data_IF_043757216922
#
_entry.id   IF_043757216922
#
_cell.length_a   1.000
_cell.length_b   1.000
_cell.length_c   1.000
_cell.angle_alpha   90.00
_cell.angle_beta   90.00
_cell.angle_gamma   90.00
#
_symmetry.space_group_name_H-M   'P 1'
#
loop_
_entity.id
_entity.type
_entity.pdbx_description
1 polymer ?
#
# COMPACT_ATOMS: atom_id res chain seq x y z
N UNK A 1 7.77 -12.34 1.58
CA UNK A 1 7.50 -10.99 1.13
C UNK A 1 7.20 -9.80 2.04
N UNK A 2 6.74 -9.67 2.95
CA UNK A 2 6.87 -8.61 4.43
C UNK A 2 8.18 -8.22 4.69
N UNK A 3 9.06 -9.16 4.94
CA UNK A 3 10.30 -8.67 5.23
C UNK A 3 10.65 -7.98 4.26
N UNK A 4 10.93 -7.73 3.11
CA UNK A 4 11.71 -7.03 2.60
C UNK A 4 10.76 -5.48 1.89
N UNK A 5 9.80 -5.58 1.96
CA UNK A 5 8.82 -4.36 2.05
C UNK A 5 8.69 -3.13 3.19
N UNK A 6 9.29 -3.60 4.17
CA UNK A 6 9.38 -2.51 5.37
C UNK A 6 10.14 -1.81 5.29
N UNK A 7 11.08 -2.37 5.12
CA UNK A 7 13.20 -2.11 4.88
C UNK A 7 12.88 -1.05 3.57
N UNK A 8 11.68 -1.27 2.41
CA UNK A 8 12.20 -0.53 0.86
C UNK A 8 11.09 1.06 1.79
N UNK A 9 10.52 0.77 2.17
CA UNK A 9 10.06 2.15 3.05
C UNK A 9 10.90 3.21 3.59
N UNK A 10 11.52 2.05 4.86
CA UNK A 10 12.88 2.98 5.36
C UNK A 10 13.54 3.67 4.27
N UNK A 11 13.73 3.19 3.12
CA UNK A 11 14.71 3.70 2.44
C UNK A 11 14.24 4.66 1.15
N UNK A 12 12.45 4.47 1.18
CA UNK A 12 11.93 5.42 0.21
C UNK A 12 11.86 6.71 1.06
N UNK A 13 11.61 7.13 2.65
CA UNK A 13 11.13 7.98 3.44
C UNK A 13 12.54 7.76 4.91
N UNK A 14 12.74 9.24 5.03
CA UNK A 14 13.42 9.31 5.79
C UNK A 14 12.18 9.91 7.62
N UNK A 15 11.77 10.79 6.87
CA UNK A 15 10.67 11.09 8.38
C UNK A 15 9.20 11.33 8.47
N UNK A 16 8.76 10.58 7.04
CA UNK A 16 6.90 10.74 7.02
C UNK A 16 6.81 9.05 8.04
N UNK A 17 5.78 8.86 8.46
CA UNK A 17 5.28 7.81 9.68
C UNK A 17 5.33 6.89 8.48
N UNK A 18 4.73 6.51 7.19
CA UNK A 18 5.18 5.44 6.38
C UNK A 18 6.24 4.49 6.34
N UNK A 19 6.76 5.19 7.07
CA UNK A 19 8.44 4.51 7.11
C UNK A 19 8.91 3.08 8.32
N UNK A 20 7.70 3.40 9.40
CA UNK A 20 7.76 2.53 10.64
C UNK A 20 6.76 1.07 10.08
N UNK A 21 7.41 0.41 10.72
CA UNK A 21 6.87 -0.88 10.64
C UNK A 21 5.34 -0.54 11.13
N UNK A 22 4.60 -1.83 10.69
CA UNK A 22 3.18 -1.67 11.04
C UNK A 22 2.58 -2.36 12.02
N UNK A 23 3.71 -3.57 12.37
CA UNK A 23 3.20 -4.49 13.06
C UNK A 23 4.15 -3.72 14.83
N UNK A 24 5.15 -2.37 14.23
CA UNK A 24 6.24 -2.00 15.26
C UNK A 24 7.36 -3.23 15.50
N UNK A 25 8.38 -2.86 16.05
CA UNK A 25 9.36 -3.46 16.72
C UNK A 25 9.51 -4.12 17.82
N UNK A 26 9.80 -5.03 18.19
CA UNK A 26 10.00 -5.85 19.20
C UNK A 26 10.02 -5.24 20.51
N UNK A 27 10.87 -4.54 20.52
CA UNK A 27 11.55 -3.71 21.53
C UNK A 27 10.79 -2.34 21.73
N UNK A 28 10.13 -1.61 20.92
CA UNK A 28 8.81 -1.01 21.16
C UNK A 28 7.97 -1.80 21.63
N UNK A 29 7.47 -2.43 21.30
CA UNK A 29 6.35 -3.18 21.97
C UNK A 29 6.38 -3.70 23.28
N UNK A 30 7.57 -4.27 23.61
CA UNK A 30 7.87 -4.48 25.10
C UNK A 30 7.88 -3.49 25.73
N UNK A 31 7.87 -2.11 25.44
CA UNK A 31 7.75 -0.96 26.19
C UNK A 31 6.45 -0.52 26.26
N UNK A 32 5.47 -1.05 25.82
CA UNK A 32 4.15 -0.44 25.60
C UNK A 32 3.73 -0.99 27.18
N UNK A 33 3.09 0.24 27.85
CA UNK A 33 1.97 -0.35 29.20
C UNK A 33 0.92 0.02 28.68
N UNK A 34 0.10 -0.46 30.03
CA UNK A 34 -1.60 -0.72 29.89
C UNK A 34 -1.99 1.23 29.64
N UNK A 35 -1.14 1.92 30.78
CA UNK A 35 -1.45 3.60 30.32
C UNK A 35 -1.19 4.43 29.18
N UNK A 36 -0.20 3.71 28.30
CA UNK A 36 0.09 3.91 26.86
C UNK A 36 -1.08 3.76 26.15
N UNK A 37 -1.31 2.28 25.78
CA UNK A 37 -2.89 1.66 25.55
C UNK A 37 -4.28 2.69 25.71
N UNK A 38 -4.48 3.06 27.16
CA UNK A 38 -5.44 3.70 27.39
C UNK A 38 -5.33 5.22 27.52
N UNK A 39 -4.18 6.26 27.40
CA UNK A 39 -3.74 7.44 26.79
C UNK A 39 -4.25 7.16 25.41
N UNK A 40 -3.71 6.47 24.26
CA UNK A 40 -3.97 6.38 22.93
C UNK A 40 -5.83 6.05 22.76
N UNK A 41 -6.28 5.15 23.43
CA UNK A 41 -7.61 4.94 23.21
C UNK A 41 -8.56 6.86 24.04
N UNK A 42 -8.49 7.16 25.08
CA UNK A 42 -8.72 8.10 25.20
C UNK A 42 -8.88 9.20 24.48
N UNK A 43 -7.57 9.73 23.58
CA UNK A 43 -7.41 10.51 22.79
C UNK A 43 -7.76 9.63 21.22
N UNK A 44 -8.05 8.85 20.86
CA UNK A 44 -8.34 8.68 19.82
C UNK A 44 -9.55 8.12 19.05
N UNK A 45 -10.03 7.46 20.21
CA UNK A 45 -12.17 7.12 20.51
C UNK A 45 -12.90 7.74 20.96
N UNK A 46 -13.05 9.25 20.12
CA UNK A 46 -14.14 9.86 20.51
C UNK A 46 -15.18 9.97 19.09
N UNK A 47 -16.41 10.07 19.52
CA UNK A 47 -17.51 10.28 18.97
C UNK A 47 -17.23 11.19 17.40
N UNK A 48 -16.33 12.61 17.63
CA UNK A 48 -15.98 13.10 16.52
C UNK A 48 -14.95 12.55 15.89
N UNK A 49 -14.20 11.18 16.06
CA UNK A 49 -13.21 10.68 15.18
C UNK A 49 -14.12 8.87 14.62
N UNK A 50 -15.45 9.21 14.62
CA UNK A 50 -15.71 7.58 15.00
C UNK A 50 -17.17 8.15 13.84
N UNK A 51 -17.61 7.39 12.94
CA UNK A 51 -18.29 7.33 11.98
C UNK A 51 -18.96 5.98 12.33
N UNK A 52 -20.09 5.45 12.74
CA UNK A 52 -21.17 4.63 13.18
C UNK A 52 -22.12 4.23 12.08
N UNK A 53 -21.78 2.65 11.15
CA UNK A 53 -22.72 2.52 10.36
C UNK A 53 -23.66 1.18 11.12
N UNK A 54 -25.05 1.40 10.92
CA UNK A 54 -26.06 0.32 10.86
C UNK A 54 -26.84 -0.28 9.94
N UNK A 55 -27.04 -1.11 9.54
CA UNK A 55 -27.37 -1.96 8.48
C UNK A 55 -28.49 -3.08 8.97
N UNK A 56 -29.73 -3.23 8.43
CA UNK A 56 -30.25 -4.20 9.22
C UNK A 56 -31.73 -3.64 8.91
N UNK A 57 -32.74 -4.71 9.48
CA UNK A 57 -34.13 -4.67 9.89
C UNK A 57 -33.93 -4.09 11.10
N UNK A 58 -33.90 -2.76 11.46
CA UNK A 58 -34.05 -2.02 12.42
C UNK A 58 -34.94 -0.68 12.65
N UNK A 59 -35.82 -0.07 13.78
CA UNK A 59 -36.29 0.93 13.92
C UNK A 59 -34.83 1.94 13.96
N UNK A 60 -34.75 2.98 13.32
CA UNK A 60 -33.86 4.38 13.73
C UNK A 60 -33.95 4.58 15.03
N UNK A 61 -35.22 4.85 15.38
CA UNK A 61 -35.31 5.47 16.57
C UNK A 61 -34.36 4.52 18.21
N UNK A 62 -34.53 3.34 17.92
CA UNK A 62 -34.60 2.29 18.83
C UNK A 62 -32.77 2.14 18.78
N UNK A 63 -32.24 2.29 17.42
CA UNK A 63 -30.74 2.08 17.22
C UNK A 63 -30.46 3.26 17.80
N UNK A 64 -31.03 4.32 17.88
CA UNK A 64 -30.50 6.32 18.14
C UNK A 64 -30.39 5.85 19.77
N UNK A 65 -31.60 5.62 20.87
CA UNK A 65 -31.55 5.26 21.92
C UNK A 65 -30.52 4.30 22.35
N UNK A 66 -30.29 3.39 21.50
CA UNK A 66 -29.58 2.61 22.56
C UNK A 66 -28.00 3.23 22.23
N UNK A 67 -27.91 3.50 20.72
CA UNK A 67 -26.46 4.55 20.32
C UNK A 67 -26.30 5.59 21.49
N UNK A 68 -27.15 5.87 21.76
CA UNK A 68 -27.09 7.20 23.14
C UNK A 68 -26.85 6.28 24.14
N UNK A 69 -27.60 5.56 24.74
CA UNK A 69 -27.18 4.71 25.85
C UNK A 69 -25.93 3.96 26.00
N UNK A 70 -25.35 3.69 25.16
CA UNK A 70 -23.90 2.84 25.13
C UNK A 70 -22.96 4.08 24.83
N UNK A 71 -23.19 4.79 24.29
CA UNK A 71 -21.62 5.46 23.74
C UNK A 71 -22.20 7.25 24.26
N UNK A 72 -23.33 7.54 24.87
CA UNK A 72 -23.43 9.19 25.54
C UNK A 72 -22.76 9.61 26.41
N UNK A 73 -21.86 8.91 27.10
CA UNK A 73 -21.07 9.25 27.98
C UNK A 73 -19.34 9.32 27.32
N UNK A 74 -19.08 8.95 26.36
CA UNK A 74 -18.20 9.28 25.60
C UNK A 74 -17.58 10.36 25.33
N UNK A 75 -16.31 10.79 25.84
CA UNK A 75 -15.47 12.08 26.01
C UNK A 75 -15.32 12.95 24.43
N UNK A 76 -16.08 14.17 24.63
CA UNK A 76 -16.37 14.67 23.84
C UNK A 76 -14.73 15.98 23.24
N UNK A 77 -14.70 16.10 22.27
CA UNK A 77 -13.75 17.18 21.63
C UNK A 77 -13.11 15.73 20.32
N UNK A 78 -12.26 16.65 19.85
CA UNK A 78 -11.41 16.44 18.76
C UNK A 78 -9.88 15.67 19.49
N UNK A 79 -9.72 14.37 18.74
CA UNK A 79 -8.57 13.95 19.11
C UNK A 79 -7.27 14.62 18.77
N UNK A 80 -6.24 14.72 19.60
CA UNK A 80 -5.16 15.49 19.28
C UNK A 80 -4.31 14.70 18.23
N UNK A 81 -4.32 15.23 17.21
CA UNK A 81 -3.59 14.63 15.93
C UNK A 81 -2.76 15.59 15.45
N UNK A 82 -1.01 15.43 15.43
CA UNK A 82 -0.21 16.13 15.29
C UNK A 82 0.12 15.85 13.58
N UNK A 83 0.22 16.63 12.90
CA UNK A 83 0.35 16.30 11.73
C UNK A 83 1.83 16.03 11.52
N UNK A 84 1.61 14.76 10.71
CA UNK A 84 3.03 14.37 10.54
C UNK A 84 4.49 15.11 9.98
N UNK A 85 5.53 14.53 10.15
CA UNK A 85 6.47 15.04 9.94
C UNK A 85 6.52 15.15 7.99
N UNK A 86 6.28 16.17 7.06
CA UNK A 86 6.61 16.39 5.74
C UNK A 86 7.68 15.81 5.26
N UNK A 87 8.35 14.51 3.92
CA UNK A 87 9.11 14.35 3.43
C UNK A 87 10.07 15.44 3.19
N UNK A 88 11.13 15.32 2.82
CA UNK A 88 11.91 16.29 1.84
C UNK A 88 11.38 15.95 0.61
N UNK A 89 12.15 16.75 -0.75
CA UNK A 89 12.43 16.10 -1.69
C UNK A 89 13.80 15.19 -2.05
N UNK A 90 13.74 14.20 -2.28
CA UNK A 90 15.02 13.14 -2.26
C UNK A 90 15.29 13.17 -3.46
N UNK A 91 16.68 12.90 -3.92
CA UNK A 91 17.41 12.79 -5.45
C UNK A 91 18.53 11.75 -4.81
N UNK A 92 18.30 11.06 -6.02
CA UNK A 92 19.10 10.12 -6.01
C UNK A 92 18.65 8.11 -5.48
N UNK A 93 19.86 7.35 -6.05
CA UNK A 93 18.93 5.74 -6.08
C UNK A 93 19.58 5.34 -4.64
N UNK A 94 18.88 4.14 -3.89
CA UNK A 94 19.43 3.78 -2.40
C UNK A 94 19.19 2.30 -2.57
N UNK A 95 19.89 1.84 -1.73
CA UNK A 95 20.29 0.12 -2.35
C UNK A 95 20.18 -0.66 -0.38
N UNK A 96 19.68 -1.60 -0.02
CA UNK A 96 20.02 -2.40 0.81
C UNK A 96 20.04 -3.56 0.71
N UNK A 97 20.63 -4.54 0.79
CA UNK A 97 20.92 -5.88 0.93
C UNK A 97 20.81 -6.37 2.76
N UNK A 98 19.94 -7.52 2.67
CA UNK A 98 19.43 -8.44 3.75
C UNK A 98 19.47 -9.86 3.23
N UNK A 99 20.40 -10.08 4.15
CA UNK A 99 20.46 -11.54 4.70
C UNK A 99 19.69 -12.76 5.48
N UNK A 100 19.08 -13.68 5.05
CA UNK A 100 18.16 -14.10 5.58
C UNK A 100 17.87 -15.85 5.41
N UNK A 101 17.34 -16.63 6.26
CA UNK A 101 16.76 -17.93 5.99
C UNK A 101 15.94 -18.11 4.69
N UNK A 102 16.15 -17.66 3.90
CA UNK A 102 15.20 -17.93 2.68
C UNK A 102 15.29 -18.42 1.61
N UNK A 103 14.55 -19.45 0.92
CA UNK A 103 14.94 -20.42 -0.59
C UNK A 103 15.06 -19.67 -1.89
N UNK A 104 14.57 -18.29 -1.73
CA UNK A 104 14.48 -17.36 -2.91
C UNK A 104 15.03 -15.93 -2.99
N UNK A 105 15.58 -15.27 -3.60
CA UNK A 105 15.89 -14.05 -3.31
C UNK A 105 14.59 -13.25 -3.65
N UNK A 106 14.10 -12.09 -2.56
CA UNK A 106 13.03 -11.19 -2.85
C UNK A 106 13.54 -10.02 -3.41
N UNK A 107 13.50 -9.74 -4.23
CA UNK A 107 13.53 -8.33 -4.97
C UNK A 107 12.65 -7.07 -4.26
N UNK A 108 12.84 -5.76 -4.19
CA UNK A 108 11.50 -5.10 -4.10
C UNK A 108 12.41 -3.85 -4.32
N UNK A 109 11.54 -3.38 -5.49
CA UNK A 109 12.01 -1.89 -6.32
C UNK A 109 10.86 -0.75 -5.87
N UNK A 110 11.07 0.47 -5.65
CA UNK A 110 9.96 1.29 -5.43
C UNK A 110 10.72 3.16 -5.65
N UNK A 111 9.64 3.41 -5.43
CA UNK A 111 9.40 5.34 -5.89
C UNK A 111 8.76 5.73 -4.75
N UNK A 112 8.74 6.58 -4.31
CA UNK A 112 7.74 7.33 -3.76
C UNK A 112 6.72 8.25 -5.20
N UNK A 113 5.57 8.14 -4.52
CA UNK A 113 4.19 8.78 -5.00
C UNK A 113 3.66 9.83 -4.57
N UNK A 114 2.67 10.51 -5.09
CA UNK A 114 1.87 11.67 -4.49
C UNK A 114 0.53 10.84 -3.83
N UNK A 115 0.20 11.30 -2.87
CA UNK A 115 -0.88 10.83 -1.80
C UNK A 115 -2.15 10.59 -2.42
N UNK A 116 -3.14 9.49 -1.83
CA UNK A 116 -4.42 9.52 -2.37
C UNK A 116 -5.18 10.14 -3.16
N UNK A 117 -5.25 11.94 -3.27
CA UNK A 117 -6.35 12.81 -3.64
C UNK A 117 -5.64 13.33 -4.67
N UNK A 118 -4.24 13.00 -5.09
CA UNK A 118 -3.08 13.28 -6.20
C UNK A 118 -4.08 13.42 -7.69
N UNK A 119 -4.14 14.27 -8.26
CA UNK A 119 -4.60 13.92 -9.77
C UNK A 119 -4.30 12.64 -10.31
N UNK A 120 -2.26 12.48 -10.25
CA UNK A 120 -1.67 11.43 -10.79
C UNK A 120 -1.95 10.02 -10.72
N UNK A 121 -3.06 9.82 -9.02
CA UNK A 121 -3.09 8.73 -8.52
C UNK A 121 -3.72 7.59 -9.26
N UNK A 122 -4.90 7.93 -10.02
CA UNK A 122 -5.69 7.35 -10.94
C UNK A 122 -4.92 6.76 -12.46
N UNK A 123 -3.85 7.14 -12.61
CA UNK A 123 -2.72 6.81 -13.58
C UNK A 123 -1.71 6.01 -13.27
N UNK A 124 -1.63 6.17 -12.30
CA UNK A 124 -0.36 5.54 -11.43
C UNK A 124 -0.86 4.12 -10.90
N UNK A 125 -1.96 3.96 -10.94
CA UNK A 125 -3.05 2.60 -10.57
C UNK A 125 -3.08 2.28 -11.81
N UNK A 126 -3.56 2.54 -12.96
CA UNK A 126 -3.19 2.03 -14.15
C UNK A 126 -2.32 1.26 -14.88
N UNK A 127 -0.41 2.32 -14.16
CA UNK A 127 0.24 1.79 -14.69
C UNK A 127 0.57 0.18 -14.06
N UNK A 128 0.08 0.45 -12.63
CA UNK A 128 -0.01 -1.07 -11.59
C UNK A 128 -0.70 -1.96 -12.49
N UNK A 129 -1.55 -1.95 -12.46
CA UNK A 129 -2.75 -2.61 -13.71
C UNK A 129 -2.04 -3.14 -14.87
N UNK A 130 -1.64 -2.58 -15.82
CA UNK A 130 -0.93 -3.08 -16.53
C UNK A 130 0.39 -3.55 -16.53
N UNK A 131 1.22 -3.59 -15.57
CA UNK A 131 2.41 -4.36 -15.22
C UNK A 131 2.20 -5.55 -14.87
N UNK A 132 1.24 -5.08 -13.85
CA UNK A 132 0.73 -6.64 -13.31
C UNK A 132 -0.30 -7.39 -13.11
N UNK A 133 -1.45 -6.81 -13.82
CA UNK A 133 -2.47 -7.36 -13.09
C UNK A 133 -3.06 -8.54 -14.39
N UNK A 134 -3.19 -9.81 -14.03
CA UNK A 134 -3.32 -11.04 -14.72
C UNK A 134 -2.39 -11.86 -15.58
N UNK A 135 -2.39 -12.87 -16.48
CA UNK A 135 -1.22 -13.14 -17.20
C UNK A 135 -1.01 -12.66 -17.99
N UNK A 136 -2.06 -11.86 -18.93
CA UNK A 136 -1.41 -10.71 -20.08
C UNK A 136 -1.01 -9.19 -19.98
N UNK A 137 -0.24 -8.82 -18.69
CA UNK A 137 0.24 -8.38 -18.23
C UNK A 137 1.82 -8.30 -18.21
N UNK A 138 2.66 -6.66 -18.22
CA UNK A 138 3.67 -7.22 -19.00
C UNK A 138 4.48 -7.76 -18.16
N UNK A 139 4.66 -7.83 -16.55
CA UNK A 139 5.86 -7.95 -15.99
C UNK A 139 5.18 -9.73 -15.87
N UNK A 140 4.47 -10.44 -16.00
CA UNK A 140 4.02 -11.80 -16.16
C UNK A 140 4.50 -12.50 -17.20
N UNK A 141 4.67 -11.47 -18.59
CA UNK A 141 4.90 -12.21 -19.52
C UNK A 141 6.60 -11.70 -19.87
N UNK A 142 6.68 -11.11 -19.22
CA UNK A 142 8.07 -10.40 -19.49
C UNK A 142 9.02 -11.51 -18.55
N UNK A 143 8.80 -11.66 -17.36
CA UNK A 143 9.35 -12.43 -16.23
C UNK A 143 8.79 -13.84 -16.13
N UNK A 144 7.33 -13.57 -15.18
CA UNK A 144 7.17 -15.26 -15.36
C UNK A 144 7.20 -15.92 -16.24
N UNK A 145 6.27 -15.86 -17.28
CA UNK A 145 6.01 -16.45 -18.26
C UNK A 145 7.42 -16.99 -19.07
N UNK A 146 8.88 -16.60 -18.47
CA UNK A 146 10.26 -16.48 -19.22
C UNK A 146 10.84 -17.56 -17.67
N UNK A 147 10.27 -17.72 -17.05
CA UNK A 147 10.93 -18.29 -15.72
C UNK A 147 11.95 -17.70 -15.37
N UNK A 148 12.30 -16.33 -15.21
CA UNK A 148 12.94 -15.66 -14.74
C UNK A 148 12.67 -15.24 -12.92
N UNK A 149 11.18 -15.47 -12.66
CA UNK A 149 10.63 -15.30 -11.37
C UNK A 149 9.94 -16.34 -11.50
N UNK A 150 9.27 -16.73 -9.74
CA UNK A 150 8.40 -17.62 -9.24
C UNK A 150 7.31 -16.58 -9.12
N UNK A 151 7.50 -15.04 -8.76
CA UNK A 151 6.20 -14.34 -8.54
C UNK A 151 7.09 -12.99 -8.89
N UNK A 152 5.83 -12.17 -9.60
CA UNK A 152 6.52 -10.44 -9.75
C UNK A 152 5.22 -10.16 -9.86
N UNK A 153 5.19 -8.71 -9.02
CA UNK A 153 4.22 -7.77 -9.33
C UNK A 153 4.39 -6.54 -9.00
N UNK A 154 3.58 -5.47 -9.22
CA UNK A 154 3.44 -4.02 -9.30
C UNK A 154 2.12 -3.67 -8.31
N UNK A 155 2.97 -2.87 -7.58
CA UNK A 155 1.51 -2.29 -6.45
C UNK A 155 2.01 -1.17 -5.81
N UNK A 156 0.77 -0.26 -6.45
CA UNK A 156 0.27 1.35 -5.84
C UNK A 156 -0.15 1.25 -4.49
N UNK A 157 0.27 2.04 -3.24
CA UNK A 157 -0.53 2.67 -1.85
C UNK A 157 -0.30 3.96 -2.10
N UNK A 158 -1.49 4.51 -1.72
CA UNK A 158 -1.67 5.59 -1.58
C UNK A 158 -2.24 6.11 -0.36
N UNK A 159 -1.38 6.17 0.86
CA UNK A 159 -2.25 6.62 1.91
C UNK A 159 -2.86 7.99 1.89
N UNK A 160 -3.48 9.02 2.86
CA UNK A 160 -3.63 10.29 2.37
C UNK A 160 -2.63 10.73 1.81
N UNK A 161 -1.48 11.11 2.91
CA UNK A 161 -0.56 12.04 2.18
C UNK A 161 0.61 11.79 1.34
N UNK A 162 0.93 10.31 0.98
CA UNK A 162 2.15 9.72 0.35
C UNK A 162 1.86 8.93 -0.37
N UNK A 163 2.56 8.53 -1.52
CA UNK A 163 2.54 7.61 -2.04
C UNK A 163 3.21 6.76 -2.33
N UNK A 164 3.46 4.89 -2.76
CA UNK A 164 4.75 4.66 -3.02
C UNK A 164 4.15 3.37 -4.01
N UNK A 165 4.96 3.29 -5.05
CA UNK A 165 4.84 2.50 -6.23
C UNK A 165 6.11 1.95 -5.87
N UNK A 166 5.69 0.18 -6.26
CA UNK A 166 6.22 -0.72 -6.15
C UNK A 166 6.27 -2.20 -7.21
N UNK A 167 7.55 -2.68 -7.40
CA UNK A 167 7.57 -4.14 -7.89
C UNK A 167 8.47 -4.58 -7.07
N UNK A 168 7.50 -6.06 -6.60
CA UNK A 168 8.26 -7.35 -6.16
C UNK A 168 8.30 -8.37 -7.10
N UNK A 169 9.61 -8.91 -6.65
CA UNK A 169 9.71 -10.34 -7.65
C UNK A 169 10.23 -11.48 -6.52
N UNK A 170 10.42 -12.67 -6.95
CA UNK A 170 11.10 -13.85 -5.93
C UNK A 170 11.54 -14.46 -6.87
N UNK A 171 12.85 -14.49 -7.31
CA UNK A 171 13.72 -15.40 -7.89
C UNK A 171 14.66 -16.36 -7.33
N UNK A 172 15.23 -17.20 -8.16
CA UNK A 172 16.18 -17.64 -7.73
C UNK A 172 17.70 -16.81 -7.92
N UNK A 173 18.58 -17.02 -6.95
CA UNK A 173 19.66 -15.92 -6.46
C UNK A 173 20.33 -15.63 -8.20
N UNK A 174 20.35 -16.75 -9.16
CA UNK A 174 21.09 -16.94 -10.15
C UNK A 174 20.36 -15.75 -11.29
N UNK A 175 19.26 -15.78 -11.63
CA UNK A 175 18.21 -15.27 -11.86
C UNK A 175 17.55 -14.21 -11.48
N UNK A 176 18.31 -13.67 -10.32
CA UNK A 176 17.39 -12.02 -9.84
C UNK A 176 17.73 -11.19 -10.73
N UNK A 177 19.11 -10.73 -10.88
CA UNK A 177 19.36 -9.89 -11.98
C UNK A 177 18.52 -9.95 -13.35
N UNK A 178 18.51 -11.24 -13.99
CA UNK A 178 17.81 -11.11 -15.08
C UNK A 178 15.86 -10.71 -15.12
N UNK A 179 15.93 -11.26 -14.13
CA UNK A 179 14.42 -10.81 -13.41
C UNK A 179 14.40 -9.73 -13.29
N UNK A 180 15.33 -8.69 -12.73
CA UNK A 180 15.42 -7.25 -12.67
C UNK A 180 15.55 -6.42 -13.69
N UNK A 181 16.38 -6.76 -14.82
CA UNK A 181 16.47 -6.32 -16.21
C UNK A 181 15.22 -6.32 -17.12
N UNK A 182 15.07 -7.44 -16.94
CA UNK A 182 13.60 -7.32 -17.26
C UNK A 182 12.21 -6.85 -17.00
N UNK A 183 12.00 -6.70 -15.68
CA UNK A 183 11.02 -5.43 -15.30
C UNK A 183 11.54 -4.14 -15.79
N UNK A 184 13.00 -3.89 -15.50
CA UNK A 184 13.04 -2.34 -15.76
C UNK A 184 12.52 -2.21 -17.44
N UNK A 185 12.94 -3.30 -18.43
CA UNK A 185 12.67 -3.19 -20.10
C UNK A 185 11.21 -3.12 -20.04
N UNK A 186 10.20 -3.53 -19.32
CA UNK A 186 8.94 -3.31 -19.45
C UNK A 186 8.29 -1.47 -18.81
N UNK A 187 9.13 -1.51 -17.83
CA UNK A 187 8.98 0.11 -17.49
C UNK A 187 9.54 1.40 -17.97
N UNK A 188 10.39 0.89 -19.20
CA UNK A 188 11.33 1.52 -20.36
C UNK A 188 10.71 1.71 -21.09
N UNK A 189 9.86 0.52 -21.44
CA UNK A 189 8.99 0.43 -22.97
C UNK A 189 7.54 1.09 -22.49
N UNK A 190 6.98 0.66 -21.18
CA UNK A 190 5.98 1.64 -20.98
C UNK A 190 6.18 3.24 -21.07
N UNK A 191 7.09 3.82 -20.60
CA UNK A 191 7.38 5.07 -20.50
C UNK A 191 7.54 5.98 -21.80
N UNK A 192 8.00 4.65 -22.84
CA UNK A 192 8.58 5.54 -24.11
C UNK A 192 7.53 5.37 -24.98
N UNK A 193 7.32 3.91 -24.67
CA UNK A 193 5.46 3.50 -25.97
C UNK A 193 4.25 3.92 -25.41
N UNK A 194 4.38 4.29 -23.93
CA UNK A 194 2.71 4.04 -23.72
C UNK A 194 2.29 3.27 -23.24
N UNK A 195 0.61 3.08 -23.36
CA UNK A 195 -0.01 1.61 -23.69
C UNK A 195 -0.77 2.10 -24.77
N UNK A 196 -0.93 0.32 -25.66
CA UNK A 196 -2.00 0.24 -26.70
C UNK A 196 -3.36 0.40 -26.60
N UNK A 197 -3.80 0.77 -27.36
CA UNK A 197 -5.60 0.86 -27.24
C UNK A 197 -6.43 -0.50 -26.75
N UNK A 198 -5.79 -1.94 -26.93
CA UNK A 198 -6.16 -3.00 -26.73
C UNK A 198 -5.87 -3.02 -24.87
N UNK A 199 -4.68 -2.37 -24.59
CA UNK A 199 -4.14 -2.96 -23.62
C UNK A 199 -5.10 -1.94 -21.99
N UNK A 200 -5.05 -0.46 -22.83
CA UNK A 200 -5.70 0.19 -21.91
C UNK A 200 -7.55 -0.45 -21.54
N UNK A 201 -8.23 -0.75 -22.76
CA UNK A 201 -9.23 -1.29 -23.03
C UNK A 201 -9.01 -2.63 -21.82
N UNK A 202 -8.45 -3.67 -21.73
CA UNK A 202 -8.13 -4.35 -21.14
C UNK A 202 -8.11 -4.24 -19.45
N UNK A 203 -7.04 -3.04 -19.29
CA UNK A 203 -6.78 -2.27 -17.70
C UNK A 203 -8.31 -1.70 -17.20
N UNK A 204 -8.91 -0.77 -18.51
CA UNK A 204 -10.24 -0.47 -17.93
C UNK A 204 -10.91 -1.29 -17.31
N UNK A 205 -11.54 -2.48 -18.06
CA UNK A 205 -12.32 -3.75 -17.47
C UNK A 205 -11.85 -4.60 -16.63
N UNK A 206 -10.72 -4.81 -16.18
CA UNK A 206 -10.10 -5.22 -14.79
C UNK A 206 -10.32 -4.10 -13.47
N UNK A 207 -10.14 -2.54 -13.76
CA UNK A 207 -10.44 -1.90 -12.72
C UNK A 207 -11.69 -1.98 -12.45
N UNK A 208 -12.73 -1.20 -13.32
CA UNK A 208 -14.15 -1.89 -12.97
C UNK A 208 -14.84 -2.87 -12.69
N UNK A 209 -14.49 -4.32 -12.96
CA UNK A 209 -15.11 -5.09 -12.57
C UNK A 209 -15.28 -5.28 -11.62
N UNK A 210 -14.48 -5.38 -10.67
CA UNK A 210 -14.42 -4.67 -8.82
C UNK A 210 -16.02 -4.26 -8.33
N UNK A 211 -15.55 -2.90 -9.00
CA UNK A 211 -16.52 -1.68 -8.12
C UNK A 211 -18.33 -2.81 -9.19
N UNK A 212 -17.99 -2.88 -10.28
CA UNK A 212 -19.66 -3.23 -10.52
C UNK A 212 -20.04 -4.48 -10.14
N UNK A 213 -19.09 -5.59 -9.55
CA UNK A 213 -19.62 -6.82 -8.57
C UNK A 213 -19.68 -6.21 -6.78
N UNK A 214 -19.26 -4.82 -6.19
CA UNK A 214 -19.83 -4.54 -5.36
C UNK A 214 -21.06 -3.81 -5.06
N UNK A 215 -21.46 -3.35 -6.24
CA UNK A 215 -23.12 -2.44 -6.63
C UNK A 215 -24.41 -4.08 -6.73
N UNK A 216 -23.89 -4.83 -6.88
CA UNK A 216 -24.74 -6.33 -7.09
C UNK A 216 -25.03 -7.07 -5.75
#
# INVERSE_FOLDING_TARGET
>A
TAVAIEPLYELLHDRHRIRRWRIGREEGLRRLTRDHLMTFYRNFYRPSSTVLVIVGDVSTDAALAEVERLYGDMPQGAPDRAPGPSETRKTGFRYRELSGDVAQTQLSVGWRTAGTLHPDTPALDMVATALSAGRASRLFRAVRERSLASSVSAFHYTPRDVGVFTIHAEAQPERAGEALDAAWDQLRQLRNDGVGTFELQRMRRITESPWMRRLE
#
